data_IF_812209523774
#
_entry.id   IF_812209523774
#
_cell.length_a   1.000
_cell.length_b   1.000
_cell.length_c   1.000
_cell.angle_alpha   90.00
_cell.angle_beta   90.00
_cell.angle_gamma   90.00
#
_symmetry.space_group_name_H-M   'P 1'
#
loop_
_entity.id
_entity.type
_entity.pdbx_description
1 polymer ?
#
# COMPACT_ATOMS: atom_id res chain seq x y z
N UNK A 1 -12.43 12.95 1.27
CA UNK A 1 -12.80 11.45 1.13
C UNK A 1 -13.45 10.49 2.36
N UNK A 2 -12.64 10.59 3.30
CA UNK A 2 -13.47 9.90 4.68
C UNK A 2 -14.94 10.33 5.23
N UNK A 3 -14.56 11.68 5.45
CA UNK A 3 -15.63 12.22 5.60
C UNK A 3 -16.81 12.77 4.70
N UNK A 4 -16.44 12.73 3.79
CA UNK A 4 -17.16 13.28 2.43
C UNK A 4 -18.41 11.84 2.11
N UNK A 5 -17.62 11.00 2.20
CA UNK A 5 -18.11 9.60 1.46
C UNK A 5 -17.63 8.48 2.37
N UNK A 6 -18.70 8.91 3.80
CA UNK A 6 -17.78 7.66 4.75
C UNK A 6 -18.72 5.95 4.42
N UNK A 7 -19.64 5.76 3.41
CA UNK A 7 -20.19 4.66 3.58
C UNK A 7 -18.95 3.98 2.41
N UNK A 8 -18.06 4.42 1.72
CA UNK A 8 -17.14 4.34 0.57
C UNK A 8 -15.65 4.07 1.76
N UNK A 9 -15.16 5.08 2.33
CA UNK A 9 -14.46 4.38 3.81
C UNK A 9 -14.86 3.15 4.57
N UNK A 10 -15.90 2.76 4.86
CA UNK A 10 -15.70 1.80 5.12
C UNK A 10 -15.91 0.55 4.44
N UNK A 11 -16.09 0.76 3.45
CA UNK A 11 -16.03 -0.60 2.56
C UNK A 11 -14.57 -0.56 2.15
N UNK A 12 -13.45 0.19 2.40
CA UNK A 12 -12.00 -0.05 2.37
C UNK A 12 -11.15 -0.44 3.69
N UNK A 13 -12.30 -0.23 4.72
CA UNK A 13 -11.76 -1.02 5.90
C UNK A 13 -12.58 -2.58 5.88
N UNK A 14 -13.35 -2.61 5.74
CA UNK A 14 -13.82 -3.94 5.39
C UNK A 14 -13.13 -4.83 4.36
N UNK A 15 -12.64 -4.25 3.52
CA UNK A 15 -11.55 -4.65 2.31
C UNK A 15 -10.04 -5.01 2.80
N UNK A 16 -9.50 -4.30 4.23
CA UNK A 16 -8.10 -4.16 4.39
C UNK A 16 -8.42 -5.59 5.74
N UNK A 17 -9.92 -5.60 6.34
CA UNK A 17 -9.72 -6.74 7.40
C UNK A 17 -9.84 -8.20 6.62
N UNK A 18 -10.48 -8.01 5.30
CA UNK A 18 -10.16 -9.41 4.59
C UNK A 18 -9.15 -9.50 4.02
N UNK A 19 -8.23 -8.95 3.94
CA UNK A 19 -7.07 -9.15 3.51
C UNK A 19 -6.22 -9.66 4.83
N UNK A 20 -6.25 -9.15 5.66
CA UNK A 20 -5.70 -9.08 7.13
C UNK A 20 -6.49 -11.11 7.17
N UNK A 21 -7.04 -11.12 6.97
CA UNK A 21 -7.67 -12.68 7.27
C UNK A 21 -7.07 -13.52 6.21
N UNK A 22 -7.10 -13.19 4.95
CA UNK A 22 -6.81 -13.53 4.18
C UNK A 22 -4.85 -14.29 3.94
N UNK A 23 -4.08 -13.16 4.59
CA UNK A 23 -2.55 -12.92 4.86
C UNK A 23 -2.65 -14.11 6.22
N UNK A 24 -3.50 -14.00 6.91
CA UNK A 24 -3.21 -15.14 8.38
C UNK A 24 -3.42 -16.35 7.98
N UNK A 25 -4.72 -16.63 6.80
CA UNK A 25 -4.73 -17.87 6.68
C UNK A 25 -3.63 -18.71 5.74
N UNK A 26 -3.07 -17.61 4.98
CA UNK A 26 -2.13 -17.81 4.17
C UNK A 26 -0.70 -18.41 4.97
N UNK A 27 -0.90 -18.18 6.12
CA UNK A 27 0.49 -18.00 7.15
C UNK A 27 1.34 -17.28 6.85
N UNK A 28 1.23 -16.11 6.00
CA UNK A 28 2.52 -14.80 6.29
C UNK A 28 1.97 -14.26 8.08
N UNK A 29 3.59 -14.23 7.98
CA UNK A 29 4.21 -13.65 9.73
C UNK A 29 3.37 -12.11 9.77
N UNK A 30 2.66 -11.66 10.69
CA UNK A 30 2.63 -10.42 11.36
C UNK A 30 3.28 -9.14 11.25
N UNK A 31 4.81 -9.53 11.34
CA UNK A 31 6.32 -8.91 11.29
C UNK A 31 6.27 -8.78 9.82
N UNK A 32 6.18 -9.63 8.91
CA UNK A 32 6.75 -9.34 7.30
C UNK A 32 5.12 -8.67 7.03
N UNK A 33 4.01 -8.81 6.92
CA UNK A 33 2.65 -7.65 6.50
C UNK A 33 3.78 -6.84 6.91
N UNK A 34 3.65 -6.15 8.46
CA UNK A 34 4.44 -4.68 8.35
C UNK A 34 5.20 -3.95 7.52
N UNK A 35 6.16 -4.81 7.79
CA UNK A 35 7.51 -4.55 6.73
C UNK A 35 7.00 -4.04 5.04
N UNK A 36 5.94 -4.80 4.29
CA UNK A 36 5.47 -4.96 3.25
C UNK A 36 4.85 -3.31 3.41
N UNK A 37 3.97 -3.35 4.36
CA UNK A 37 3.18 -1.96 4.86
C UNK A 37 3.77 -0.67 4.50
N UNK A 38 4.90 -0.97 5.27
CA UNK A 38 6.20 0.30 5.90
C UNK A 38 6.81 0.51 4.14
N UNK A 39 7.38 -0.34 3.35
CA UNK A 39 8.00 0.14 2.19
C UNK A 39 6.79 0.45 0.95
N UNK A 40 5.50 0.08 0.83
CA UNK A 40 4.57 0.44 0.38
C UNK A 40 4.77 2.35 0.26
N UNK A 41 4.49 2.28 1.76
CA UNK A 41 4.41 3.95 2.41
C UNK A 41 5.65 4.49 1.72
N UNK A 42 6.88 3.84 2.28
CA UNK A 42 8.19 4.48 1.59
C UNK A 42 8.10 4.93 0.19
N UNK A 43 7.54 4.05 -0.58
CA UNK A 43 7.39 4.62 -1.93
C UNK A 43 6.47 5.51 -2.05
N UNK A 44 5.36 5.63 -1.97
CA UNK A 44 3.96 6.37 -1.96
C UNK A 44 4.56 7.97 -1.04
N UNK A 45 5.74 8.06 -0.09
CA UNK A 45 5.60 9.31 0.67
C UNK A 45 4.52 9.08 1.73
N UNK A 46 3.85 8.25 2.35
CA UNK A 46 3.00 8.48 3.75
C UNK A 46 3.41 8.50 4.65
N UNK A 47 3.73 9.46 5.41
CA UNK A 47 4.06 9.75 6.19
C UNK A 47 3.09 9.34 7.58
N UNK A 48 2.39 9.43 7.11
CA UNK A 48 1.01 8.57 8.01
C UNK A 48 0.99 7.64 8.23
N UNK A 49 1.28 6.39 7.05
CA UNK A 49 1.24 5.01 7.55
C UNK A 49 2.56 4.78 7.71
N UNK A 50 3.89 5.31 7.28
CA UNK A 50 5.22 5.19 8.04
C UNK A 50 5.30 5.28 9.75
N UNK A 51 4.40 6.29 10.53
CA UNK A 51 5.10 6.29 11.54
C UNK A 51 3.78 5.22 11.85
N UNK A 52 2.45 4.85 11.58
CA UNK A 52 1.91 3.78 12.24
C UNK A 52 2.32 2.29 12.12
N UNK A 53 2.87 2.21 10.70
CA UNK A 53 3.31 0.72 10.76
C UNK A 53 4.45 0.58 11.14
N UNK A 54 5.67 1.55 11.35
CA UNK A 54 6.63 1.74 12.31
C UNK A 54 6.80 1.22 13.47
N UNK A 55 5.62 2.00 14.22
CA UNK A 55 5.43 1.87 15.34
C UNK A 55 5.09 0.34 15.41
N UNK A 56 3.90 -0.10 15.18
CA UNK A 56 2.99 -1.71 15.21
C UNK A 56 4.41 -2.92 14.44
N UNK A 57 5.48 -2.81 13.90
CA UNK A 57 6.30 -3.20 13.45
C UNK A 57 7.24 -3.32 14.47
N UNK A 58 7.88 -2.39 14.99
CA UNK A 58 8.59 -2.51 16.56
C UNK A 58 7.90 -3.29 18.03
N UNK A 59 6.72 -3.01 17.83
CA UNK A 59 5.84 -4.01 18.97
C UNK A 59 5.80 -5.47 18.50
N UNK A 60 6.00 -5.82 17.42
CA UNK A 60 6.41 -7.41 16.41
C UNK A 60 7.61 -7.61 16.97
N UNK A 61 8.48 -6.95 17.65
CA UNK A 61 10.14 -7.43 17.57
C UNK A 61 10.96 -7.05 16.58
N UNK A 62 10.45 -5.89 15.64
CA UNK A 62 11.36 -5.31 14.99
C UNK A 62 12.68 -4.26 15.25
N UNK A 63 13.56 -4.33 14.39
CA UNK A 63 14.79 -3.36 15.32
C UNK A 63 14.87 -2.40 14.40
N UNK A 64 15.25 -1.38 14.75
CA UNK A 64 15.66 0.10 14.39
C UNK A 64 16.69 0.15 13.01
N UNK A 65 17.54 -0.77 13.07
CA UNK A 65 18.49 -1.00 12.03
C UNK A 65 17.84 -1.34 10.96
N UNK A 66 16.71 -2.43 11.15
CA UNK A 66 16.38 -3.07 9.74
C UNK A 66 15.30 -1.97 9.21
N UNK A 67 14.98 -1.34 9.94
CA UNK A 67 13.56 -0.29 9.40
C UNK A 67 14.54 0.77 8.65
N UNK A 68 15.90 1.32 9.04
CA UNK A 68 16.77 2.21 8.43
C UNK A 68 17.24 1.82 7.53
N UNK A 69 17.53 0.12 6.91
CA UNK A 69 17.89 0.16 5.73
C UNK A 69 17.00 -0.72 4.54
N UNK A 70 15.61 -0.27 5.29
CA UNK A 70 14.30 -1.12 4.17
C UNK A 70 14.13 -1.00 3.17
N UNK A 71 14.38 0.38 2.85
CA UNK A 71 14.41 1.57 1.74
C UNK A 71 15.36 0.82 0.60
N UNK A 72 16.43 0.51 0.97
CA UNK A 72 17.74 -0.89 0.32
C UNK A 72 17.64 -1.49 0.77
N UNK A 73 16.70 -2.65 0.72
CA UNK A 73 16.65 -3.92 1.86
C UNK A 73 17.83 -4.89 0.60
N UNK A 74 17.99 -4.72 -0.96
CA UNK A 74 18.44 -5.28 -1.84
C UNK A 74 20.02 -5.50 -1.65
N UNK A 75 20.61 -4.34 -1.36
CA UNK A 75 21.84 -4.10 -0.73
C UNK A 75 22.15 -5.13 0.12
N UNK A 76 21.72 -5.70 1.35
CA UNK A 76 21.48 -6.02 2.60
C UNK A 76 21.26 -7.60 3.08
N UNK A 77 21.55 -8.01 4.01
CA UNK A 77 21.73 -9.20 4.62
C UNK A 77 21.00 -9.49 5.95
N UNK A 78 20.40 -8.38 6.00
CA UNK A 78 18.98 -8.12 6.95
C UNK A 78 18.08 -9.28 6.86
N UNK A 79 17.50 -9.27 5.52
CA UNK A 79 16.17 -9.97 5.30
C UNK A 79 16.34 -11.00 5.29
N UNK A 80 15.10 -11.96 5.42
CA UNK A 80 15.10 -13.38 4.73
C UNK A 80 14.83 -13.53 3.18
N UNK A 81 14.79 -14.43 2.30
CA UNK A 81 14.53 -15.04 0.82
C UNK A 81 12.81 -14.95 0.49
N UNK A 82 12.14 -15.19 1.93
CA UNK A 82 11.30 -14.83 1.97
C UNK A 82 10.48 -12.94 1.96
N UNK A 83 10.76 -12.60 3.11
CA UNK A 83 10.59 -11.08 2.91
C UNK A 83 11.20 -10.56 1.56
N UNK A 84 12.46 -10.89 1.20
CA UNK A 84 12.73 -10.12 -0.33
C UNK A 84 12.06 -10.15 -1.10
N UNK A 85 11.40 -11.28 -1.59
CA UNK A 85 10.73 -11.77 -2.19
C UNK A 85 9.15 -11.04 -2.42
N UNK A 86 8.69 -11.09 -1.24
CA UNK A 86 7.61 -10.16 -0.82
C UNK A 86 7.85 -8.53 -1.12
N UNK A 87 8.95 -7.68 -0.63
CA UNK A 87 9.57 -6.76 -0.89
C UNK A 87 9.60 -6.06 -2.30
N UNK A 88 9.88 -7.44 -3.17
CA UNK A 88 10.33 -7.22 -4.53
C UNK A 88 9.05 -7.19 -5.03
N UNK A 89 7.84 -7.84 -4.56
CA UNK A 89 6.93 -7.73 -5.36
C UNK A 89 5.75 -6.45 -4.90
N UNK A 90 6.14 -5.99 -3.71
CA UNK A 90 5.58 -4.84 -3.52
C UNK A 90 6.07 -3.70 -4.13
N UNK A 91 7.30 -3.77 -4.16
CA UNK A 91 7.97 -2.49 -5.09
C UNK A 91 7.36 -2.63 -6.68
N UNK A 92 7.51 -3.57 -7.01
CA UNK A 92 6.60 -4.22 -8.62
C UNK A 92 5.24 -3.24 -8.72
N UNK A 93 4.18 -3.49 -7.92
CA UNK A 93 2.87 -3.60 -7.48
C UNK A 93 2.74 -1.95 -6.90
N UNK A 94 3.71 -1.02 -6.75
CA UNK A 94 3.76 -0.18 -5.80
C UNK A 94 4.05 1.12 -6.52
N UNK A 95 4.97 0.83 -7.83
CA UNK A 95 4.90 1.57 -8.64
C UNK A 95 4.14 3.02 -9.47
N UNK A 96 4.02 3.87 -8.82
CA UNK A 96 2.75 4.85 -8.92
C UNK A 96 3.73 6.36 -8.76
N UNK A 97 3.66 7.05 -9.99
CA UNK A 97 4.15 8.40 -9.50
C UNK A 97 3.44 9.25 -8.36
N UNK A 98 3.51 9.68 -7.51
CA UNK A 98 2.58 10.51 -6.48
C UNK A 98 3.07 11.97 -7.38
N UNK A 99 2.31 12.55 -7.64
CA UNK A 99 2.45 13.89 -7.97
C UNK A 99 2.91 14.53 -7.29
N UNK A 100 4.06 15.40 -7.31
CA UNK A 100 4.48 16.29 -6.16
C UNK A 100 3.79 17.46 -5.61
N UNK A 101 2.59 18.05 -7.38
CA UNK A 101 1.87 19.14 -7.00
C UNK A 101 0.36 18.68 -7.26
N UNK A 102 -0.57 19.57 -6.84
CA UNK A 102 -1.56 19.83 -7.37
C UNK A 102 -2.06 20.78 -8.42
N UNK A 103 -1.07 20.88 -9.61
CA UNK A 103 -1.27 21.21 -10.30
C UNK A 103 -2.62 21.55 -11.47
N UNK A 104 -3.43 20.37 -11.13
CA UNK A 104 -4.04 19.99 -11.59
C UNK A 104 -5.96 20.46 -11.12
N UNK A 105 -5.73 21.15 -9.69
CA UNK A 105 -6.95 21.19 -9.15
C UNK A 105 -6.91 23.08 -9.79
N UNK A 106 -7.36 23.09 -10.62
CA UNK A 106 -7.84 24.76 -10.72
C UNK A 106 -9.41 25.31 -10.67
N UNK A 107 -10.12 24.87 -9.66
CA UNK A 107 -11.14 24.79 -8.94
C UNK A 107 -12.59 24.47 -9.86
N UNK A 108 -12.03 23.65 -11.18
CA UNK A 108 -12.67 23.22 -11.52
C UNK A 108 -13.92 22.12 -11.00
N UNK A 109 -13.56 21.72 -10.46
CA UNK A 109 -13.97 20.80 -9.86
C UNK A 109 -14.10 20.79 -8.52
N UNK A 110 -15.55 20.83 -7.60
CA UNK A 110 -15.85 20.63 -6.13
C UNK A 110 -15.46 19.70 -5.61
N UNK A 111 -15.17 20.19 -3.77
CA UNK A 111 -14.80 19.15 -2.82
C UNK A 111 -15.84 17.56 -3.38
N UNK A 112 -17.03 17.65 -3.22
CA UNK A 112 -17.44 16.46 -3.71
C UNK A 112 -16.78 15.38 -4.69
N UNK A 113 -17.12 16.19 -5.74
CA UNK A 113 -16.38 15.77 -7.55
C UNK A 113 -14.91 15.34 -7.61
N UNK A 114 -13.83 16.05 -6.55
CA UNK A 114 -12.90 15.90 -6.45
C UNK A 114 -12.55 14.60 -5.42
N UNK A 115 -13.74 14.47 -3.97
CA UNK A 115 -13.45 13.43 -3.68
C UNK A 115 -14.12 12.24 -4.58
N UNK A 116 -15.07 12.28 -5.01
CA UNK A 116 -15.91 10.82 -5.93
C UNK A 116 -14.55 10.61 -7.21
N UNK A 117 -14.18 11.38 -8.08
CA UNK A 117 -13.23 11.04 -8.84
C UNK A 117 -12.01 10.81 -8.35
N UNK A 118 -11.62 10.83 -7.27
CA UNK A 118 -10.68 10.31 -6.38
C UNK A 118 -10.46 8.87 -5.71
N UNK A 119 -11.82 8.35 -5.60
CA UNK A 119 -12.34 7.33 -5.48
C UNK A 119 -12.77 6.44 -6.43
N UNK A 120 -12.87 6.75 -7.50
CA UNK A 120 -13.09 6.01 -8.67
C UNK A 120 -11.91 5.97 -9.20
N UNK A 121 -10.82 6.83 -9.04
CA UNK A 121 -9.42 6.78 -9.68
C UNK A 121 -8.64 5.45 -8.66
N UNK A 122 -9.11 5.78 -7.59
CA UNK A 122 -8.53 4.29 -6.20
C UNK A 122 -8.94 2.98 -6.62
N UNK A 123 -10.35 2.90 -7.11
CA UNK A 123 -10.80 1.81 -7.39
C UNK A 123 -10.08 0.65 -8.63
N UNK A 124 -10.35 1.90 -9.71
CA UNK A 124 -9.84 1.62 -10.95
C UNK A 124 -8.14 1.24 -10.70
N UNK A 125 -7.38 2.10 -9.99
CA UNK A 125 -6.10 2.08 -9.71
C UNK A 125 -6.07 0.14 -8.90
N UNK A 126 -6.51 -0.06 -8.02
CA UNK A 126 -6.87 -1.37 -7.52
C UNK A 126 -7.37 -2.76 -8.57
N UNK A 127 -8.25 -2.16 -9.33
CA UNK A 127 -8.57 -3.40 -10.28
C UNK A 127 -7.26 -3.45 -11.69
N UNK A 128 -6.69 -2.27 -11.95
CA UNK A 128 -5.82 -2.76 -12.43
C UNK A 128 -4.31 -3.45 -12.39
N UNK A 129 -4.49 -2.96 -10.83
CA UNK A 129 -2.88 -3.83 -10.23
C UNK A 129 -3.51 -5.55 -10.01
N UNK A 130 -4.53 -5.52 -9.82
CA UNK A 130 -5.00 -7.20 -9.81
C UNK A 130 -5.30 -8.01 -11.30
N UNK A 131 -5.30 -7.30 -12.09
CA UNK A 131 -5.57 -7.93 -13.74
C UNK A 131 -4.16 -7.83 -14.24
N UNK A 132 -3.21 -7.00 -14.07
CA UNK A 132 -2.28 -7.03 -14.87
C UNK A 132 -1.44 -7.86 -13.88
N UNK A 133 -1.22 -7.79 -12.66
CA UNK A 133 -0.17 -8.66 -12.01
C UNK A 133 -0.65 -10.07 -12.05
N UNK A 134 -2.03 -10.61 -11.79
CA UNK A 134 -2.37 -11.87 -11.91
C UNK A 134 -2.02 -12.32 -13.59
N UNK A 135 -2.06 -11.58 -14.46
CA UNK A 135 -2.06 -12.03 -15.61
C UNK A 135 -3.12 -12.59 -16.55
N UNK A 136 -4.23 -11.66 -16.33
CA UNK A 136 -5.43 -12.14 -16.71
C UNK A 136 -5.42 -12.27 -18.26
N UNK A 137 -5.91 -13.60 -18.89
CA UNK A 137 -5.65 -13.62 -20.22
C UNK A 137 -6.61 -12.70 -21.21
N UNK A 138 -6.37 -11.91 -21.86
CA UNK A 138 -7.35 -11.92 -23.26
C UNK A 138 -7.19 -12.29 -24.49
N UNK A 139 -8.40 -12.86 -24.46
CA UNK A 139 -9.01 -13.60 -25.41
C UNK A 139 -9.34 -13.19 -26.79
N UNK A 140 -9.26 -13.45 -27.81
CA UNK A 140 -10.03 -12.44 -29.20
C UNK A 140 -11.47 -12.80 -29.09
#
# INVERSE_FOLDING_TARGET
MSKIHPGVYRQMTKLDEECAAALAAAGVAPLLVELVKIRVSQLNGCGFCLRMHSRDALALGETADRLAVLAAWWETAYFTAQERAALGLAEQMTSLAVPESRSWDDGSLSDEQTSAVAWLVTVMNAWNRVAITSHYPVLP
#
